data_IF_628256105183
#
_entry.id   IF_628256105183
#
_cell.length_a   1.000
_cell.length_b   1.000
_cell.length_c   1.000
_cell.angle_alpha   90.00
_cell.angle_beta   90.00
_cell.angle_gamma   90.00
#
_symmetry.space_group_name_H-M   'P 1'
#
loop_
_entity.id
_entity.type
_entity.pdbx_description
1 polymer ?
#
# COMPACT_ATOMS: atom_id res chain seq x y z
N UNK A 1 52.33 -14.90 -57.75
CA UNK A 1 50.49 -15.01 -58.68
C UNK A 1 49.51 -15.16 -57.36
N UNK A 2 49.20 -14.61 -57.12
CA UNK A 2 48.18 -14.71 -55.61
C UNK A 2 47.24 -13.66 -55.80
N UNK A 3 46.06 -14.61 -56.05
CA UNK A 3 44.65 -13.68 -55.89
C UNK A 3 43.58 -13.36 -54.70
N UNK A 4 43.63 -12.27 -54.01
CA UNK A 4 43.00 -11.93 -53.15
C UNK A 4 41.71 -12.09 -53.18
N UNK A 5 40.79 -13.00 -53.04
CA UNK A 5 39.26 -12.95 -52.94
C UNK A 5 39.03 -12.07 -51.92
N UNK A 6 38.40 -10.65 -51.94
CA UNK A 6 37.32 -10.29 -50.71
C UNK A 6 35.95 -10.39 -51.41
N UNK A 7 35.69 -11.02 -50.22
CA UNK A 7 34.45 -11.26 -49.12
C UNK A 7 33.87 -9.90 -49.19
N UNK A 8 32.86 -9.30 -49.74
CA UNK A 8 31.81 -8.37 -49.47
C UNK A 8 30.63 -8.79 -48.45
N UNK A 9 30.89 -8.66 -47.21
CA UNK A 9 29.54 -9.04 -46.06
C UNK A 9 28.44 -7.99 -46.12
N UNK A 10 27.36 -8.11 -47.22
CA UNK A 10 26.01 -7.19 -46.83
C UNK A 10 25.41 -7.33 -45.73
N UNK A 11 25.66 -6.26 -45.27
CA UNK A 11 25.00 -6.08 -44.23
C UNK A 11 23.16 -5.31 -44.30
N UNK A 12 22.64 -6.31 -44.01
CA UNK A 12 21.30 -6.39 -44.29
C UNK A 12 21.00 -5.55 -43.06
N UNK A 13 20.76 -4.33 -42.90
CA UNK A 13 19.95 -3.36 -41.75
C UNK A 13 18.63 -3.70 -42.05
N UNK A 14 17.98 -4.92 -41.32
CA UNK A 14 16.47 -4.81 -40.62
C UNK A 14 15.94 -2.98 -40.25
N UNK A 15 15.33 -2.47 -41.23
CA UNK A 15 14.99 -1.56 -40.47
C UNK A 15 13.49 -1.74 -39.88
N UNK A 16 13.04 -1.65 -38.57
CA UNK A 16 12.61 -1.88 -37.87
C UNK A 16 11.54 -1.06 -38.26
N UNK A 17 10.44 -0.95 -39.05
CA UNK A 17 9.56 -0.35 -39.23
C UNK A 17 8.50 0.27 -37.81
N UNK A 18 8.89 1.63 -37.13
CA UNK A 18 8.30 1.82 -36.31
C UNK A 18 6.80 2.34 -36.56
N UNK A 19 6.05 1.39 -35.95
CA UNK A 19 4.51 1.67 -35.93
C UNK A 19 4.30 2.76 -35.40
N UNK A 20 3.63 3.69 -35.81
CA UNK A 20 3.07 5.30 -35.29
C UNK A 20 2.00 4.42 -34.08
N UNK A 21 1.91 5.44 -32.78
CA UNK A 21 1.41 4.72 -32.04
C UNK A 21 -0.46 4.71 -32.40
N UNK A 22 -1.49 3.98 -31.60
CA UNK A 22 -2.62 4.29 -32.21
C UNK A 22 -3.35 4.76 -31.29
N UNK A 23 -4.20 5.67 -31.17
CA UNK A 23 -5.77 5.09 -30.44
C UNK A 23 -6.85 4.72 -31.08
N UNK A 24 -7.18 3.50 -30.24
CA UNK A 24 -8.03 2.21 -30.30
C UNK A 24 -9.45 2.52 -29.73
N UNK A 25 -10.17 2.62 -30.33
CA UNK A 25 -11.58 3.30 -29.77
C UNK A 25 -12.25 1.19 -29.59
N UNK A 26 -12.87 1.97 -28.26
CA UNK A 26 -13.13 0.34 -27.73
C UNK A 26 -14.94 0.65 -27.43
N UNK A 27 -15.76 -0.14 -27.91
CA UNK A 27 -17.19 0.28 -27.57
C UNK A 27 -17.68 -0.98 -26.23
N UNK A 28 -16.75 -2.23 -26.08
CA UNK A 28 -17.53 -2.99 -25.56
C UNK A 28 -16.43 -3.94 -25.25
N UNK A 29 -16.94 -5.24 -24.15
CA UNK A 29 -16.10 -6.55 -23.97
C UNK A 29 -15.33 -7.07 -25.02
N UNK A 30 -15.94 -7.38 -25.82
CA UNK A 30 -15.50 -7.85 -27.16
C UNK A 30 -14.90 -7.02 -28.53
N UNK A 31 -14.95 -6.32 -28.65
CA UNK A 31 -14.05 -4.94 -28.94
C UNK A 31 -12.86 -4.85 -28.17
N UNK A 32 -12.89 -4.89 -27.11
CA UNK A 32 -11.76 -5.07 -26.23
C UNK A 32 -10.28 -6.22 -26.49
N UNK A 33 -11.27 -7.39 -26.00
CA UNK A 33 -10.65 -8.47 -26.98
C UNK A 33 -10.16 -9.07 -27.71
N UNK A 34 -10.59 -8.22 -28.85
CA UNK A 34 -9.84 -8.05 -30.49
C UNK A 34 -9.06 -6.79 -30.45
N UNK A 35 -9.07 -5.80 -29.34
CA UNK A 35 -8.04 -4.92 -29.95
C UNK A 35 -6.90 -5.34 -29.13
N UNK A 36 -7.08 -5.85 -27.64
CA UNK A 36 -5.50 -6.57 -27.20
C UNK A 36 -4.72 -7.40 -27.60
N UNK A 37 -5.53 -8.06 -28.23
CA UNK A 37 -4.83 -9.21 -29.28
C UNK A 37 -3.62 -8.21 -30.72
N UNK A 38 -3.85 -7.15 -30.68
CA UNK A 38 -3.26 -6.54 -31.58
C UNK A 38 -1.97 -5.25 -30.93
N UNK A 39 -2.72 -5.05 -29.74
CA UNK A 39 -1.85 -3.84 -28.92
C UNK A 39 -0.28 -4.03 -28.49
N UNK A 40 -0.09 -2.72 -30.08
CA UNK A 40 1.53 -2.91 -29.12
C UNK A 40 1.79 -1.73 -28.59
N UNK A 41 3.45 -1.50 -28.56
CA UNK A 41 4.02 -0.27 -27.82
C UNK A 41 3.68 0.80 -28.15
N UNK A 42 2.91 1.67 -27.23
CA UNK A 42 2.62 2.89 -27.67
C UNK A 42 1.29 3.16 -27.83
N UNK A 43 0.19 1.73 -28.17
CA UNK A 43 -1.14 1.84 -28.52
C UNK A 43 -1.57 1.88 -27.04
N UNK A 44 -3.34 2.99 -27.68
CA UNK A 44 -4.22 3.43 -26.66
C UNK A 44 -5.30 2.76 -26.92
N UNK A 45 -6.06 1.82 -26.26
CA UNK A 45 -6.99 1.38 -25.72
C UNK A 45 -8.32 2.26 -25.46
N UNK A 46 -8.66 2.74 -26.02
CA UNK A 46 -9.73 4.26 -25.56
C UNK A 46 -11.47 3.46 -25.38
N UNK A 47 -11.92 3.22 -24.28
CA UNK A 47 -12.83 2.57 -23.78
C UNK A 47 -14.23 3.78 -23.91
N UNK A 48 -15.37 3.21 -23.92
CA UNK A 48 -16.24 4.77 -24.48
C UNK A 48 -16.76 4.84 -23.24
N UNK A 49 -17.53 6.05 -22.79
CA UNK A 49 -18.37 6.25 -21.85
C UNK A 49 -19.45 5.22 -21.98
N UNK A 50 -19.82 4.89 -20.54
CA UNK A 50 -20.79 4.90 -20.41
C UNK A 50 -20.60 3.11 -19.36
N UNK A 51 -22.28 2.87 -18.92
CA UNK A 51 -21.87 1.43 -17.91
C UNK A 51 -21.44 0.16 -18.79
N UNK A 52 -20.32 -0.23 -18.42
CA UNK A 52 -19.37 -1.93 -18.29
C UNK A 52 -20.29 -2.64 -17.14
N UNK A 53 -21.15 -3.33 -17.53
CA UNK A 53 -21.72 -4.08 -17.15
C UNK A 53 -20.73 -6.10 -16.74
N UNK A 54 -20.68 -6.43 -15.49
CA UNK A 54 -19.87 -7.62 -15.75
C UNK A 54 -18.83 -7.90 -16.83
N UNK A 55 -18.34 -7.07 -17.24
CA UNK A 55 -17.03 -6.63 -17.92
C UNK A 55 -15.77 -6.94 -17.16
N UNK A 56 -15.31 -8.63 -18.32
CA UNK A 56 -14.06 -8.93 -17.77
C UNK A 56 -12.66 -8.60 -18.52
N UNK A 57 -11.83 -7.83 -18.77
CA UNK A 57 -10.95 -7.03 -19.71
C UNK A 57 -10.57 -8.18 -19.41
N UNK A 58 -9.11 -8.77 -20.25
CA UNK A 58 -7.49 -8.94 -20.17
C UNK A 58 -7.27 -8.65 -21.26
N UNK A 59 -5.76 -8.09 -20.69
CA UNK A 59 -4.53 -7.31 -21.47
C UNK A 59 -3.08 -8.02 -21.17
N UNK A 60 -2.62 -8.88 -22.28
CA UNK A 60 -0.99 -9.28 -21.95
C UNK A 60 -0.69 -8.22 -23.17
N UNK A 61 0.19 -7.21 -22.56
CA UNK A 61 0.87 -6.62 -23.67
C UNK A 61 2.57 -5.98 -23.09
N UNK A 62 3.29 -5.69 -24.25
CA UNK A 62 4.52 -5.57 -23.93
C UNK A 62 5.03 -3.61 -24.31
N UNK A 63 4.81 -3.05 -23.88
CA UNK A 63 5.23 -1.61 -24.21
C UNK A 63 6.74 -1.66 -23.75
N UNK A 64 7.15 -0.19 -23.26
CA UNK A 64 8.28 0.62 -22.88
C UNK A 64 7.80 1.38 -22.35
N UNK A 65 9.17 1.87 -20.92
CA UNK A 65 8.88 3.40 -20.70
C UNK A 65 8.20 4.59 -21.47
N UNK A 66 9.09 4.41 -22.62
CA UNK A 66 9.02 5.97 -23.49
C UNK A 66 7.06 5.63 -24.45
N UNK A 67 7.20 4.27 -24.82
CA UNK A 67 5.66 3.95 -25.16
C UNK A 67 5.27 2.69 -24.57
N UNK A 68 4.64 3.29 -23.66
CA UNK A 68 3.71 2.28 -22.68
C UNK A 68 2.17 1.61 -23.37
N UNK A 69 2.09 0.44 -23.08
CA UNK A 69 0.32 0.42 -24.20
C UNK A 69 -0.22 0.37 -22.89
N UNK A 70 -1.72 1.27 -23.43
CA UNK A 70 -2.69 2.37 -22.29
C UNK A 70 -4.05 1.79 -22.58
N UNK A 71 -4.75 1.43 -21.32
CA UNK A 71 -6.54 1.35 -21.22
C UNK A 71 -6.84 2.69 -20.60
N UNK A 72 -7.28 3.15 -21.48
CA UNK A 72 -8.08 4.52 -20.91
C UNK A 72 -9.37 4.83 -21.06
N UNK A 73 -9.88 5.69 -19.97
CA UNK A 73 -11.36 5.73 -20.35
C UNK A 73 -11.48 6.95 -21.50
N UNK A 74 -12.44 6.96 -22.05
CA UNK A 74 -12.90 7.96 -23.23
C UNK A 74 -12.45 9.30 -22.34
N UNK A 75 -13.47 9.60 -21.05
CA UNK A 75 -13.59 10.61 -20.39
C UNK A 75 -12.89 10.30 -18.87
N UNK A 76 -11.76 10.64 -18.45
CA UNK A 76 -11.68 10.04 -17.65
C UNK A 76 -12.89 10.12 -15.99
N UNK A 77 -13.18 9.16 -15.64
CA UNK A 77 -14.50 8.25 -14.66
C UNK A 77 -16.28 8.34 -15.11
N UNK A 78 -15.76 8.17 -16.30
CA UNK A 78 -17.09 8.22 -17.48
C UNK A 78 -17.46 6.55 -17.83
N UNK A 79 -16.55 5.74 -17.50
CA UNK A 79 -16.14 4.33 -17.95
C UNK A 79 -16.63 3.48 -16.58
N UNK A 80 -17.93 3.69 -16.43
CA UNK A 80 -17.68 2.73 -15.26
C UNK A 80 -18.02 1.31 -15.05
N UNK A 81 -17.22 0.54 -14.76
CA UNK A 81 -17.67 -0.86 -14.08
C UNK A 81 -18.18 -1.24 -13.23
N UNK A 82 -19.51 -2.01 -13.18
CA UNK A 82 -20.60 -2.83 -12.77
C UNK A 82 -20.44 -4.12 -12.55
N UNK A 83 -21.01 -4.50 -11.30
CA UNK A 83 -21.26 -6.01 -10.88
C UNK A 83 -20.43 -6.29 -10.86
N UNK A 84 -20.00 -7.93 -11.83
CA UNK A 84 -18.64 -8.85 -11.43
C UNK A 84 -17.66 -7.87 -12.58
N UNK A 85 -17.31 -7.34 -12.71
CA UNK A 85 -16.04 -6.29 -13.71
C UNK A 85 -14.81 -6.50 -13.15
N UNK A 86 -13.93 -6.86 -13.91
CA UNK A 86 -12.68 -7.04 -13.51
C UNK A 86 -12.07 -6.45 -14.51
N UNK A 87 -10.33 -6.25 -14.37
CA UNK A 87 -9.64 -5.77 -15.43
C UNK A 87 -8.40 -6.24 -14.89
N UNK A 88 -7.71 -7.35 -15.44
CA UNK A 88 -6.56 -8.23 -15.93
C UNK A 88 -5.55 -7.66 -16.46
N UNK A 89 -4.42 -7.35 -16.34
CA UNK A 89 -3.19 -6.93 -17.17
C UNK A 89 -2.23 -7.75 -16.70
N UNK A 90 -1.46 -8.32 -17.71
CA UNK A 90 -0.01 -8.93 -17.53
C UNK A 90 1.00 -8.45 -18.58
N UNK A 91 2.28 -8.26 -18.49
CA UNK A 91 3.32 -8.14 -19.33
C UNK A 91 4.39 -6.67 -18.69
N UNK A 92 4.52 -5.91 -19.34
CA UNK A 92 5.61 -4.76 -19.16
C UNK A 92 4.94 -3.82 -19.69
N UNK A 93 4.87 -2.26 -18.75
CA UNK A 93 4.92 -0.87 -18.85
C UNK A 93 3.13 -0.90 -19.81
N UNK A 94 2.52 -1.47 -18.80
CA UNK A 94 0.87 -1.55 -19.32
C UNK A 94 0.29 0.32 -18.09
N UNK A 95 -0.40 1.06 -18.60
CA UNK A 95 -1.04 2.02 -18.20
C UNK A 95 -2.24 1.93 -18.00
N UNK A 96 -2.94 1.85 -16.87
CA UNK A 96 -4.44 1.72 -16.74
C UNK A 96 -5.13 3.49 -16.29
N UNK A 97 -6.15 3.64 -16.88
CA UNK A 97 -6.19 5.47 -16.22
C UNK A 97 -7.45 5.43 -16.58
N UNK A 98 -8.00 6.50 -15.60
CA UNK A 98 -9.38 7.35 -15.61
C UNK A 98 -10.43 6.26 -15.22
N UNK A 99 -10.70 5.14 -15.24
CA UNK A 99 -11.57 3.86 -14.77
C UNK A 99 -11.95 4.23 -13.59
N UNK A 100 -13.80 4.05 -13.59
CA UNK A 100 -14.58 3.82 -12.02
C UNK A 100 -15.33 2.52 -11.95
N UNK A 101 -14.75 1.72 -10.94
CA UNK A 101 -15.08 0.22 -10.52
C UNK A 101 -16.22 0.77 -9.60
N UNK A 102 -17.48 1.23 -9.74
CA UNK A 102 -18.36 1.35 -8.95
C UNK A 102 -19.43 -0.73 -8.44
N UNK A 103 -19.40 -0.74 -6.97
CA UNK A 103 -20.26 -1.41 -6.43
C UNK A 103 -19.36 -2.67 -7.03
N UNK A 104 -18.57 -3.15 -7.02
CA UNK A 104 -18.10 -4.24 -7.63
C UNK A 104 -18.20 -5.48 -6.28
N UNK A 105 -18.96 -6.78 -7.26
CA UNK A 105 -19.65 -7.94 -6.57
C UNK A 105 -18.23 -9.28 -6.91
N UNK A 106 -17.44 -8.93 -7.63
CA UNK A 106 -16.08 -9.86 -8.10
C UNK A 106 -15.41 -9.92 -6.40
N UNK A 107 -14.77 -10.97 -7.13
CA UNK A 107 -13.57 -10.97 -6.25
C UNK A 107 -12.34 -9.76 -6.38
N UNK A 108 -12.01 -9.57 -7.35
CA UNK A 108 -10.89 -8.63 -7.92
C UNK A 108 -11.77 -7.34 -8.24
N UNK A 109 -11.20 -6.35 -8.53
CA UNK A 109 -11.74 -5.16 -9.80
C UNK A 109 -10.37 -4.95 -10.52
N UNK A 110 -9.55 -5.26 -9.88
CA UNK A 110 -7.95 -4.69 -10.82
C UNK A 110 -6.99 -5.24 -10.33
N UNK A 111 -6.57 -6.80 -11.21
CA UNK A 111 -5.60 -7.28 -11.07
C UNK A 111 -4.23 -7.33 -11.80
N UNK A 112 -3.18 -7.60 -11.28
CA UNK A 112 -2.01 -6.97 -12.11
C UNK A 112 -1.50 -8.25 -12.30
N UNK A 113 -2.19 -9.37 -13.03
CA UNK A 113 -1.49 -10.31 -13.61
C UNK A 113 -3.10 -11.27 -14.18
N UNK A 114 -2.78 -12.04 -15.18
CA UNK A 114 -3.96 -12.49 -15.49
C UNK A 114 -4.18 -13.90 -15.21
N UNK A 115 -2.91 -14.97 -15.11
CA UNK A 115 -2.95 -16.24 -13.91
C UNK A 115 -1.39 -16.18 -13.27
N UNK A 116 -0.88 -17.19 -12.57
CA UNK A 116 0.08 -17.40 -11.74
C UNK A 116 1.49 -16.91 -12.78
N UNK A 117 1.52 -17.63 -13.92
CA UNK A 117 2.52 -17.13 -14.90
C UNK A 117 2.65 -15.91 -15.45
N UNK A 118 1.25 -15.55 -15.99
CA UNK A 118 1.63 -14.35 -16.40
C UNK A 118 1.27 -12.76 -15.52
N UNK A 119 2.18 -12.33 -15.06
CA UNK A 119 2.21 -11.21 -14.34
C UNK A 119 2.62 -9.75 -15.05
N UNK A 120 2.43 -8.63 -14.24
CA UNK A 120 2.42 -7.40 -14.63
C UNK A 120 3.46 -6.95 -14.16
N UNK A 121 4.37 -6.64 -14.66
CA UNK A 121 5.86 -5.64 -14.55
C UNK A 121 5.70 -4.07 -14.70
N UNK A 122 6.45 -3.52 -14.22
CA UNK A 122 6.53 -1.91 -14.59
C UNK A 122 5.11 -0.98 -14.99
N UNK A 123 3.50 -1.79 -14.73
CA UNK A 123 2.46 -1.17 -14.89
C UNK A 123 2.36 -0.03 -14.16
N UNK A 124 1.28 0.47 -14.86
CA UNK A 124 0.84 1.69 -13.57
C UNK A 124 -1.04 1.50 -13.78
N UNK A 125 -1.66 1.86 -12.09
CA UNK A 125 -2.52 2.16 -12.48
C UNK A 125 -2.82 3.49 -11.73
N UNK A 126 -3.69 4.35 -12.46
CA UNK A 126 -3.93 5.78 -12.14
C UNK A 126 -4.90 6.32 -12.49
N UNK A 127 -5.03 7.43 -11.68
CA UNK A 127 -6.42 7.85 -12.35
C UNK A 127 -7.54 7.17 -11.93
N UNK A 128 -7.91 6.50 -11.27
CA UNK A 128 -8.79 5.44 -11.05
C UNK A 128 -9.46 5.74 -9.56
N UNK A 129 -11.00 5.05 -9.86
CA UNK A 129 -11.69 4.78 -8.57
C UNK A 129 -11.86 3.28 -8.30
N UNK A 130 -12.04 3.24 -6.89
CA UNK A 130 -12.77 1.76 -6.84
C UNK A 130 -13.82 1.93 -5.62
N UNK A 131 -15.08 1.75 -5.45
CA UNK A 131 -15.88 2.55 -4.83
C UNK A 131 -17.21 1.50 -4.29
N UNK A 132 -17.20 1.58 -3.23
CA UNK A 132 -18.94 0.85 -2.43
C UNK A 132 -19.43 1.55 -1.99
N UNK A 133 -20.97 2.18 -2.12
CA UNK A 133 -21.74 2.62 -1.77
C UNK A 133 -22.99 2.04 -1.15
N UNK A 134 -22.35 0.59 -1.35
CA UNK A 134 -23.98 -0.47 -0.90
C UNK A 134 -23.33 -0.51 0.89
N UNK A 135 -24.59 -1.00 1.56
CA UNK A 135 -25.03 -1.35 3.03
C UNK A 135 -24.05 -2.78 2.93
N UNK A 136 -22.73 -2.63 3.97
CA UNK A 136 -22.56 -4.07 4.41
C UNK A 136 -23.86 -5.31 4.35
N UNK A 137 -23.36 -6.09 3.82
CA UNK A 137 -24.40 -7.22 3.56
C UNK A 137 -23.24 -8.38 4.24
N UNK A 138 -23.79 -9.57 3.93
CA UNK A 138 -23.17 -10.52 4.98
C UNK A 138 -21.69 -10.82 4.77
N UNK A 139 -20.64 -10.66 5.29
CA UNK A 139 -19.05 -10.83 4.99
C UNK A 139 -18.61 -12.06 5.05
N UNK A 140 -19.25 -12.51 4.08
CA UNK A 140 -18.60 -14.01 3.82
C UNK A 140 -17.87 -14.45 2.64
N UNK A 141 -17.71 -13.43 1.53
CA UNK A 141 -17.18 -13.36 0.58
C UNK A 141 -15.57 -12.34 0.69
N UNK A 142 -14.55 -13.18 0.07
CA UNK A 142 -13.11 -12.14 0.19
C UNK A 142 -12.85 -11.90 -0.95
N UNK A 143 -12.71 -10.47 -1.30
CA UNK A 143 -12.79 -9.85 -2.24
C UNK A 143 -11.34 -9.01 -2.04
N UNK A 144 -10.74 -8.31 -3.27
CA UNK A 144 -9.84 -7.39 -2.76
C UNK A 144 -10.32 -6.32 -4.13
N UNK A 145 -10.14 -5.12 -3.56
CA UNK A 145 -10.25 -3.82 -4.87
C UNK A 145 -8.76 -3.88 -6.35
N UNK A 146 -7.60 -4.33 -5.43
CA UNK A 146 -6.59 -4.20 -6.06
C UNK A 146 -5.57 -5.12 -5.82
N UNK A 147 -4.63 -6.14 -6.59
CA UNK A 147 -4.12 -6.76 -6.33
C UNK A 147 -3.15 -6.93 -7.26
N UNK A 148 -1.45 -6.20 -6.46
CA UNK A 148 -0.30 -6.24 -7.31
C UNK A 148 0.62 -7.59 -7.09
N UNK A 149 1.14 -7.87 -8.34
CA UNK A 149 1.67 -9.08 -8.31
C UNK A 149 3.27 -8.50 -9.83
N UNK A 150 3.94 -9.38 -9.30
CA UNK A 150 5.45 -9.15 -10.34
C UNK A 150 6.31 -7.86 -9.44
N UNK A 151 6.57 -7.41 -10.54
CA UNK A 151 7.62 -6.42 -10.01
C UNK A 151 7.55 -4.68 -10.41
N UNK A 152 7.60 -3.79 -9.82
CA UNK A 152 7.89 -2.39 -10.49
C UNK A 152 6.34 -1.50 -10.62
N UNK A 153 5.95 -2.18 -10.44
CA UNK A 153 4.09 -1.72 -10.16
C UNK A 153 3.68 -0.39 -9.57
N UNK A 154 3.11 0.31 -10.16
CA UNK A 154 2.43 1.85 -9.56
C UNK A 154 1.42 1.69 -9.34
N UNK A 155 0.41 2.01 -8.41
CA UNK A 155 -1.03 2.43 -8.48
C UNK A 155 -0.66 4.10 -7.30
N UNK A 156 -1.16 4.97 -8.40
CA UNK A 156 -1.03 6.17 -7.88
C UNK A 156 -2.54 7.31 -8.43
N UNK A 157 -2.87 8.10 -7.44
CA UNK A 157 -3.90 9.19 -8.05
C UNK A 157 -5.21 8.53 -7.89
N UNK A 158 -5.35 7.44 -6.95
CA UNK A 158 -6.31 6.38 -6.98
C UNK A 158 -7.16 7.36 -5.79
N UNK A 159 -8.99 6.70 -6.00
CA UNK A 159 -9.77 6.83 -4.93
C UNK A 159 -10.32 5.56 -4.47
N UNK A 160 -9.87 5.14 -3.45
CA UNK A 160 -10.63 3.27 -3.32
C UNK A 160 -10.68 3.89 -1.84
N UNK A 161 -12.06 3.05 -1.81
CA UNK A 161 -13.47 3.22 -0.40
C UNK A 161 -14.31 2.37 -0.60
N UNK A 162 -15.17 2.22 0.57
CA UNK A 162 -16.22 1.77 1.00
C UNK A 162 -16.40 0.47 0.96
N UNK A 163 -15.34 -0.38 0.73
CA UNK A 163 -15.40 -1.95 1.00
C UNK A 163 -16.13 -2.74 1.46
N UNK A 164 -16.74 -3.33 2.02
CA UNK A 164 -17.37 -4.12 2.92
C UNK A 164 -17.61 -5.36 3.07
N UNK A 165 -16.36 -6.11 2.06
CA UNK A 165 -16.35 -7.54 2.03
C UNK A 165 -14.96 -7.71 2.63
N UNK A 166 -14.54 -9.03 3.36
CA UNK A 166 -13.62 -9.50 3.58
C UNK A 166 -12.50 -9.46 3.10
N UNK A 167 -11.40 -9.20 3.48
CA UNK A 167 -9.75 -9.04 2.62
C UNK A 167 -9.69 -8.08 2.26
N UNK A 168 -8.46 -8.01 2.29
CA UNK A 168 -7.75 -6.22 2.09
C UNK A 168 -8.35 -5.83 0.69
N UNK A 169 -8.06 -4.56 1.17
CA UNK A 169 -8.51 -3.40 0.24
C UNK A 169 -6.95 -3.15 -1.16
N UNK A 170 -6.03 -3.06 -1.01
CA UNK A 170 -5.15 -3.32 -2.05
C UNK A 170 -4.10 -4.16 -1.21
N UNK A 171 -3.42 -5.16 -2.19
CA UNK A 171 -2.74 -6.00 -1.60
C UNK A 171 -1.23 -6.47 -2.69
N UNK A 172 -0.36 -6.56 -2.00
CA UNK A 172 0.67 -6.72 -3.02
C UNK A 172 1.34 -8.73 -2.66
N UNK A 173 1.26 -8.98 -3.46
CA UNK A 173 1.40 -10.55 -3.34
C UNK A 173 3.09 -10.46 -3.85
N UNK A 174 3.61 -11.62 -3.22
CA UNK A 174 5.22 -11.49 -3.31
C UNK A 174 5.67 -12.96 -3.58
N UNK A 175 6.12 -12.96 -4.53
CA UNK A 175 7.23 -14.54 -5.22
C UNK A 175 8.96 -14.07 -4.81
N UNK A 176 8.68 -15.55 -4.22
CA UNK A 176 10.39 -16.16 -3.87
C UNK A 176 11.45 -15.48 -4.80
N UNK A 177 12.45 -14.98 -4.59
CA UNK A 177 13.46 -14.69 -5.90
C UNK A 177 13.27 -13.17 -6.63
N UNK A 178 11.87 -12.70 -6.14
CA UNK A 178 11.72 -11.38 -7.13
C UNK A 178 11.38 -10.37 -5.54
N UNK A 179 12.32 -9.12 -5.73
CA UNK A 179 11.40 -7.57 -5.24
C UNK A 179 10.51 -7.17 -5.83
N UNK A 180 9.49 -6.71 -5.15
CA UNK A 180 8.35 -6.52 -5.72
C UNK A 180 8.38 -4.74 -5.65
N UNK A 181 9.38 -4.33 -5.07
CA UNK A 181 9.33 -3.07 -5.62
C UNK A 181 8.49 -1.94 -6.09
N UNK A 182 7.00 -2.72 -5.56
CA UNK A 182 5.82 -1.76 -5.68
C UNK A 182 5.65 -0.49 -5.35
N UNK A 183 5.19 0.87 -6.02
CA UNK A 183 5.12 2.30 -5.70
C UNK A 183 3.73 2.47 -5.09
N UNK A 184 3.41 3.17 -4.23
CA UNK A 184 1.44 3.14 -3.86
C UNK A 184 1.77 4.51 -3.03
N UNK A 185 1.08 5.66 -4.15
CA UNK A 185 1.36 7.02 -3.78
C UNK A 185 0.60 7.89 -4.50
N UNK A 186 0.00 8.77 -3.82
CA UNK A 186 -1.01 9.93 -4.12
C UNK A 186 -2.37 9.42 -4.45
N UNK A 187 -2.86 8.33 -3.20
CA UNK A 187 -4.06 7.58 -3.22
C UNK A 187 -4.83 8.46 -2.43
N UNK A 188 -6.22 7.99 -2.43
CA UNK A 188 -6.58 8.38 -1.23
C UNK A 188 -7.56 7.24 -0.99
N UNK A 189 -7.37 6.42 0.09
CA UNK A 189 -8.10 5.56 0.96
C UNK A 189 -8.87 6.08 1.43
N UNK A 190 -10.54 6.05 0.83
CA UNK A 190 -11.34 6.59 1.80
C UNK A 190 -12.26 5.89 2.72
N UNK A 191 -13.03 5.84 3.33
CA UNK A 191 -13.72 5.65 4.36
C UNK A 191 -13.71 3.34 4.05
N UNK A 192 -13.31 3.32 5.42
CA UNK A 192 -14.15 1.48 5.12
C UNK A 192 -14.39 1.20 6.49
N UNK A 193 -15.57 0.46 6.95
CA UNK A 193 -16.07 -0.05 7.85
C UNK A 193 -15.31 -1.11 8.64
N UNK A 194 -15.71 -0.94 10.13
CA UNK A 194 -15.42 -2.31 11.16
C UNK A 194 -15.53 -3.24 10.82
N UNK A 195 -15.28 -4.58 10.53
CA UNK A 195 -15.54 -5.66 10.12
C UNK A 195 -15.59 -6.45 11.16
N UNK A 196 -15.24 -6.38 12.38
CA UNK A 196 -14.89 -6.73 13.76
C UNK A 196 -14.62 -8.14 13.44
N UNK A 197 -13.48 -8.64 12.66
CA UNK A 197 -12.67 -9.42 12.74
C UNK A 197 -11.53 -9.46 11.37
N UNK A 198 -10.89 -10.30 11.75
CA UNK A 198 -9.29 -10.63 10.52
C UNK A 198 -9.69 -10.18 9.35
N UNK A 199 -9.15 -9.71 8.56
CA UNK A 199 -9.16 -9.75 6.84
C UNK A 199 -9.60 -7.88 6.49
N UNK A 200 -9.38 -6.95 7.59
CA UNK A 200 -10.23 -5.72 7.25
C UNK A 200 -8.60 -4.83 6.93
N UNK A 201 -7.72 -5.09 6.49
CA UNK A 201 -6.62 -4.54 6.01
C UNK A 201 -6.96 -3.24 4.77
N UNK A 202 -6.24 -1.92 4.94
CA UNK A 202 -6.28 -1.12 3.10
C UNK A 202 -5.81 -1.71 2.84
N UNK A 203 -4.17 -1.60 3.28
CA UNK A 203 -3.20 -2.37 2.78
C UNK A 203 -2.41 -3.59 3.47
N UNK A 204 -1.57 -4.61 2.61
CA UNK A 204 -1.15 -5.70 2.86
C UNK A 204 -0.13 -5.83 2.05
N UNK A 205 1.01 -6.06 2.66
CA UNK A 205 2.64 -5.87 1.82
C UNK A 205 3.29 -7.37 2.26
N UNK A 206 2.52 -8.14 1.52
CA UNK A 206 2.98 -10.02 1.39
C UNK A 206 2.00 -10.31 2.10
N UNK A 207 2.52 -11.99 2.56
CA UNK A 207 1.39 -12.78 3.88
C UNK A 207 2.61 -13.57 4.84
N UNK A 208 1.97 -14.06 5.82
CA UNK A 208 2.72 -14.89 6.37
C UNK A 208 3.44 -15.68 5.68
N UNK A 209 3.41 -16.01 4.60
CA UNK A 209 4.45 -17.34 4.04
C UNK A 209 5.41 -16.38 3.52
N UNK A 210 5.71 -15.67 2.87
CA UNK A 210 6.37 -14.82 2.36
C UNK A 210 6.93 -13.36 3.30
N UNK A 211 6.63 -13.52 4.93
CA UNK A 211 6.97 -12.49 5.99
C UNK A 211 8.52 -12.40 5.68
N UNK A 212 9.74 -12.69 5.31
CA UNK A 212 10.55 -12.52 5.20
C UNK A 212 11.36 -12.33 4.44
N UNK A 213 10.49 -12.21 3.06
CA UNK A 213 11.15 -12.04 1.73
C UNK A 213 11.14 -9.92 1.53
N UNK A 214 12.64 -10.09 0.56
CA UNK A 214 12.55 -8.34 0.83
C UNK A 214 11.43 -8.08 -0.19
N UNK A 215 10.43 -7.20 0.02
CA UNK A 215 9.14 -6.74 -0.71
C UNK A 215 9.89 -5.64 -1.37
N UNK A 216 10.64 -4.54 -0.38
CA UNK A 216 11.52 -3.25 -1.10
C UNK A 216 10.22 -2.24 -1.24
N UNK A 217 8.68 -2.26 -1.10
CA UNK A 217 7.60 -1.32 -1.50
C UNK A 217 8.03 -0.42 -1.25
N UNK A 218 7.29 1.06 -1.77
CA UNK A 218 7.33 2.52 -1.51
C UNK A 218 5.97 2.85 -0.90
N UNK A 219 5.08 3.12 0.23
CA UNK A 219 3.88 3.30 0.11
C UNK A 219 3.82 4.84 0.84
N UNK A 220 3.87 5.90 0.05
CA UNK A 220 4.17 7.59 0.51
C UNK A 220 3.18 8.13 -0.52
N UNK A 221 3.03 9.50 0.57
CA UNK A 221 2.28 10.74 0.29
C UNK A 221 0.51 10.31 -0.22
N UNK A 222 0.17 9.25 0.40
CA UNK A 222 -1.51 8.92 0.29
C UNK A 222 -2.28 8.98 1.41
N UNK A 223 -3.70 9.98 1.35
CA UNK A 223 -4.34 9.85 2.64
C UNK A 223 -4.74 8.63 2.62
N UNK A 224 -4.93 8.56 4.13
CA UNK A 224 -6.02 6.94 4.96
C UNK A 224 -6.65 7.58 6.10
N UNK A 225 -8.28 8.14 4.91
CA UNK A 225 -9.31 8.47 5.97
C UNK A 225 -10.49 7.42 6.27
N UNK A 226 -10.36 7.29 7.74
CA UNK A 226 -11.01 6.77 8.39
C UNK A 226 -11.63 5.00 8.02
N UNK A 227 -10.16 4.92 7.84
CA UNK A 227 -9.82 3.37 7.08
C UNK A 227 -10.26 1.99 8.58
N UNK A 228 -11.12 2.08 8.50
CA UNK A 228 -11.35 1.29 10.03
C UNK A 228 -11.77 -0.38 10.32
N UNK A 229 -11.39 -0.74 8.89
CA UNK A 229 -11.54 -2.32 8.66
C UNK A 229 -11.46 -3.15 9.54
N UNK A 230 -10.05 -2.84 10.59
CA UNK A 230 -9.51 -3.99 11.60
C UNK A 230 -8.42 -3.24 12.01
N UNK A 231 -8.13 -3.62 13.19
CA UNK A 231 -6.64 -3.47 13.79
C UNK A 231 -5.56 -2.84 13.15
N UNK A 232 -5.42 -3.76 11.98
CA UNK A 232 -4.19 -3.17 11.25
C UNK A 232 -4.88 -2.73 9.58
N UNK A 233 -4.92 -0.82 9.93
CA UNK A 233 -5.10 -0.24 8.78
C UNK A 233 -4.03 -0.67 7.42
N UNK A 234 -2.62 -0.70 7.78
CA UNK A 234 -1.70 -0.96 6.91
C UNK A 234 -0.93 -2.63 7.89
N UNK A 235 -1.24 -3.63 7.26
CA UNK A 235 -0.45 -5.21 7.47
C UNK A 235 0.89 -4.73 6.89
N UNK A 236 2.18 -4.81 7.06
CA UNK A 236 3.43 -5.27 6.77
C UNK A 236 4.12 -6.65 6.94
N UNK A 237 3.75 -7.30 5.57
CA UNK A 237 4.07 -8.84 6.40
C UNK A 237 5.54 -8.86 5.33
N UNK A 238 6.21 -8.19 5.25
CA UNK A 238 7.97 -8.25 4.36
C UNK A 238 8.87 -7.76 4.56
N UNK A 239 9.86 -7.92 4.08
CA UNK A 239 11.43 -6.97 4.65
C UNK A 239 11.60 -5.39 3.86
N UNK A 240 11.95 -5.05 4.11
CA UNK A 240 12.84 -3.37 3.49
C UNK A 240 11.61 -2.36 3.23
N UNK A 241 10.29 -2.36 3.22
CA UNK A 241 9.28 -1.62 2.84
C UNK A 241 9.28 -0.10 3.29
N UNK A 242 9.04 0.93 2.87
CA UNK A 242 9.39 2.66 3.50
C UNK A 242 7.47 2.78 2.91
N UNK A 243 7.43 3.64 4.01
CA UNK A 243 6.15 3.94 4.56
C UNK A 243 6.59 5.83 4.93
N UNK A 244 6.16 6.56 3.78
CA UNK A 244 6.44 8.18 4.07
C UNK A 244 5.56 9.04 3.61
N UNK A 245 5.50 9.90 4.56
CA UNK A 245 4.81 11.41 3.94
C UNK A 245 3.16 10.53 4.03
N UNK A 246 2.82 9.75 4.38
CA UNK A 246 1.32 9.63 4.65
C UNK A 246 0.51 10.12 5.69
N UNK A 247 -0.50 10.44 5.54
CA UNK A 247 -1.38 10.94 6.50
C UNK A 247 -2.70 10.18 6.66
N UNK A 248 -2.73 9.77 7.78
CA UNK A 248 -3.41 8.92 8.71
C UNK A 248 -4.85 9.51 9.38
N UNK A 249 -6.19 9.86 8.77
CA UNK A 249 -6.81 10.92 9.53
C UNK A 249 -8.12 10.51 10.03
N UNK A 250 -8.32 9.92 11.59
CA UNK A 250 -9.35 9.25 11.81
C UNK A 250 -9.04 7.99 11.51
N UNK A 251 -8.07 7.25 11.76
CA UNK A 251 -8.14 5.66 11.37
C UNK A 251 -8.03 4.61 12.44
N UNK A 252 -9.27 4.07 12.71
CA UNK A 252 -9.24 3.33 14.43
C UNK A 252 -8.05 2.37 14.25
N UNK A 253 -6.79 2.80 13.39
CA UNK A 253 -6.35 1.37 13.00
C UNK A 253 -4.55 2.02 13.27
N UNK A 254 -3.37 0.43 12.91
CA UNK A 254 -2.38 1.11 12.94
C UNK A 254 -1.40 0.47 11.78
N UNK A 255 -0.58 1.62 11.52
CA UNK A 255 0.70 1.50 10.82
C UNK A 255 1.66 -0.01 11.51
N UNK A 256 1.15 -0.86 11.14
CA UNK A 256 1.64 -2.42 11.99
C UNK A 256 2.92 -3.34 10.76
N UNK A 257 4.11 -3.24 11.57
CA UNK A 257 5.20 -4.04 11.02
C UNK A 257 5.02 -5.36 11.43
N UNK A 258 3.98 -5.83 11.24
CA UNK A 258 3.93 -7.21 11.97
C UNK A 258 4.39 -8.16 11.37
N UNK A 259 5.22 -8.27 10.04
CA UNK A 259 6.19 -9.38 10.15
C UNK A 259 7.40 -8.57 8.84
N UNK A 260 8.14 -8.95 8.56
CA UNK A 260 9.39 -8.73 8.12
C UNK A 260 10.70 -7.97 8.63
N UNK A 261 11.32 -7.20 8.25
CA UNK A 261 12.54 -6.54 8.89
C UNK A 261 13.09 -5.44 8.52
N UNK A 262 13.79 -4.51 8.64
CA UNK A 262 14.61 -3.27 8.12
C UNK A 262 13.56 -2.26 7.51
N UNK A 263 12.27 -1.99 7.95
CA UNK A 263 11.08 -1.28 7.44
C UNK A 263 11.62 -0.12 8.07
N UNK A 264 11.42 1.47 6.95
CA UNK A 264 10.96 2.35 7.69
C UNK A 264 9.97 2.97 7.58
N UNK A 265 9.42 4.07 8.65
CA UNK A 265 8.30 5.06 8.92
C UNK A 265 8.84 6.09 9.12
N UNK A 266 8.76 7.28 7.79
CA UNK A 266 9.25 8.07 7.76
C UNK A 266 8.73 9.50 7.66
N UNK A 267 8.25 10.61 8.16
CA UNK A 267 7.76 11.74 8.14
C UNK A 267 5.88 11.69 7.92
N UNK A 268 5.24 10.57 8.39
CA UNK A 268 3.92 10.51 8.25
C UNK A 268 3.35 11.18 9.44
N UNK A 269 2.06 11.65 9.12
CA UNK A 269 1.29 12.16 10.01
C UNK A 269 0.29 11.26 10.29
N UNK A 270 -0.29 11.13 11.81
CA UNK A 270 -1.66 10.19 12.26
C UNK A 270 -2.39 11.37 13.29
N UNK A 271 -3.42 11.31 12.55
CA UNK A 271 -4.15 12.43 13.13
C UNK A 271 -5.48 11.67 13.88
N UNK A 272 -5.74 11.55 14.96
CA UNK A 272 -7.07 11.16 15.63
C UNK A 272 -8.21 11.67 15.12
N UNK A 273 -8.57 12.93 14.60
CA UNK A 273 -9.33 13.27 14.42
C UNK A 273 -11.10 13.06 15.28
N UNK A 274 -10.84 13.20 16.40
CA UNK A 274 -11.82 12.21 17.13
C UNK A 274 -12.62 10.75 17.24
N UNK A 275 -11.78 9.54 16.10
CA UNK A 275 -11.84 8.80 16.08
C UNK A 275 -11.63 8.03 17.39
N UNK A 276 -12.50 6.90 17.82
CA UNK A 276 -12.56 6.07 18.61
C UNK A 276 -11.43 5.34 18.90
N UNK A 277 -10.65 4.72 19.10
CA UNK A 277 -9.24 3.77 19.10
C UNK A 277 -8.33 4.22 17.68
N UNK A 278 -8.09 5.61 17.49
CA UNK A 278 -7.64 6.22 16.76
C UNK A 278 -5.84 5.81 16.77
N UNK A 279 -5.11 5.18 16.02
CA UNK A 279 -3.80 4.62 16.72
C UNK A 279 -2.48 5.06 15.49
N UNK A 280 -1.32 4.48 16.36
CA UNK A 280 -0.03 5.09 15.11
C UNK A 280 0.77 3.82 14.47
N UNK A 281 1.94 3.56 15.46
CA UNK A 281 2.54 2.50 14.80
C UNK A 281 3.09 1.34 16.00
N UNK A 282 2.81 -0.03 15.64
CA UNK A 282 2.61 -0.85 15.97
C UNK A 282 4.25 -1.63 15.45
N UNK A 283 4.62 -1.67 16.04
CA UNK A 283 5.98 -2.38 15.46
C UNK A 283 6.56 -4.09 16.45
N UNK A 284 7.14 -4.49 15.64
CA UNK A 284 7.17 -5.89 15.81
C UNK A 284 8.51 -6.62 14.78
N UNK A 285 9.55 -7.26 15.25
CA UNK A 285 10.94 -7.55 14.48
C UNK A 285 12.24 -6.42 14.60
N UNK A 286 12.66 -6.42 13.80
CA UNK A 286 14.27 -5.89 13.87
C UNK A 286 14.50 -4.80 12.83
N UNK A 287 15.37 -4.00 13.07
CA UNK A 287 16.09 -3.46 12.41
C UNK A 287 15.32 -2.09 11.54
N UNK A 288 13.95 -1.79 12.49
CA UNK A 288 13.38 -0.89 11.86
C UNK A 288 13.35 0.62 12.33
N UNK A 289 13.52 1.63 11.33
CA UNK A 289 13.46 2.99 11.46
C UNK A 289 12.01 3.74 11.73
N UNK A 290 11.86 4.42 12.66
CA UNK A 290 10.27 5.36 13.06
C UNK A 290 11.13 6.77 13.25
N UNK A 291 11.10 7.53 12.36
CA UNK A 291 11.85 8.68 12.17
C UNK A 291 10.64 9.93 11.93
N UNK A 292 10.83 11.11 12.43
CA UNK A 292 10.14 12.38 11.97
C UNK A 292 9.16 12.07 11.61
N UNK A 293 8.00 11.09 12.48
CA UNK A 293 6.49 11.21 12.58
C UNK A 293 5.53 12.54 13.25
N UNK A 294 4.53 12.61 12.88
CA UNK A 294 3.93 13.70 14.15
C UNK A 294 2.39 12.72 14.22
N UNK A 295 2.48 12.41 15.57
CA UNK A 295 1.44 11.80 16.14
C UNK A 295 0.26 13.04 17.06
N UNK A 296 -0.74 13.25 16.57
CA UNK A 296 -1.72 13.85 17.20
C UNK A 296 -2.88 13.65 17.49
N UNK A 297 -3.32 13.93 18.75
CA UNK A 297 -5.01 13.47 19.15
C UNK A 297 -4.95 12.20 19.15
N UNK A 298 -4.21 11.10 18.94
CA UNK A 298 -4.71 9.73 18.78
C UNK A 298 -5.38 9.70 20.31
N UNK A 299 -6.58 8.56 20.40
CA UNK A 299 -7.65 8.20 21.52
C UNK A 299 -7.03 6.47 21.22
N UNK A 300 -5.94 5.83 20.54
CA UNK A 300 -5.92 4.53 20.74
C UNK A 300 -5.12 3.97 22.08
N UNK A 301 -5.43 2.75 22.32
CA UNK A 301 -4.87 2.20 23.75
C UNK A 301 -4.38 0.72 23.03
N UNK A 302 -3.17 0.06 24.45
CA UNK A 302 -2.73 -1.08 24.20
C UNK A 302 -2.09 -1.11 22.97
N UNK A 303 -2.41 -1.96 22.10
CA UNK A 303 -1.35 -1.91 20.22
C UNK A 303 -1.65 -1.37 19.30
N UNK A 304 -2.58 -0.10 20.04
CA UNK A 304 -3.21 1.20 19.10
C UNK A 304 -2.75 2.17 19.65
N UNK A 305 -1.93 2.66 20.76
CA UNK A 305 -1.23 3.51 21.46
C UNK A 305 -0.40 4.27 20.20
N UNK A 306 -0.16 5.83 20.32
CA UNK A 306 0.35 6.33 19.10
C UNK A 306 1.87 5.66 18.60
N UNK A 307 2.67 4.68 19.75
CA UNK A 307 3.53 3.83 19.41
C UNK A 307 3.61 2.89 20.41
N UNK A 308 3.31 1.18 19.72
CA UNK A 308 3.34 0.11 20.60
C UNK A 308 4.41 -0.58 20.15
N UNK A 309 5.73 -1.28 21.05
CA UNK A 309 6.59 -1.98 21.02
C UNK A 309 5.77 -3.33 21.55
N UNK A 310 6.10 -4.31 20.62
CA UNK A 310 5.41 -5.57 21.13
C UNK A 310 6.37 -6.80 21.67
N UNK A 311 5.75 -7.40 22.79
CA UNK A 311 6.46 -8.62 23.05
C UNK A 311 7.08 -9.76 21.86
N UNK A 312 7.98 -10.28 22.03
CA UNK A 312 8.23 -11.71 21.21
C UNK A 312 8.30 -12.83 21.58
N UNK A 313 7.47 -13.83 20.59
CA UNK A 313 7.62 -15.08 21.13
C UNK A 313 8.98 -15.81 20.60
N UNK A 314 9.36 -15.96 21.59
CA UNK A 314 10.85 -17.07 22.02
C UNK A 314 10.56 -18.30 20.86
N UNK A 315 11.67 -18.46 19.67
CA UNK A 315 11.53 -19.33 18.90
C UNK A 315 10.28 -19.07 18.04
N UNK A 316 10.11 -18.11 17.39
CA UNK A 316 8.70 -17.82 16.40
C UNK A 316 8.78 -17.40 15.26
N UNK A 317 8.01 -18.72 14.79
CA UNK A 317 7.26 -19.41 13.80
C UNK A 317 7.19 -17.73 12.62
N UNK A 318 7.21 -17.92 10.91
CA UNK A 318 7.00 -17.14 10.82
C UNK A 318 5.58 -15.94 10.38
N UNK A 319 4.76 -16.70 11.11
CA UNK A 319 3.38 -15.93 11.38
C UNK A 319 3.18 -15.52 12.99
N UNK A 320 3.92 -15.33 13.37
CA UNK A 320 4.32 -15.55 14.87
C UNK A 320 4.37 -13.98 15.66
N UNK A 321 4.62 -13.54 16.86
CA UNK A 321 5.54 -12.42 17.29
C UNK A 321 7.24 -12.29 17.12
N UNK A 322 7.97 -12.06 16.11
CA UNK A 322 9.41 -11.40 16.33
C UNK A 322 9.94 -10.54 17.34
N UNK A 323 10.48 -11.12 18.50
CA UNK A 323 11.12 -10.28 19.30
C UNK A 323 11.29 -8.68 18.25
N UNK A 324 11.01 -7.39 18.94
CA UNK A 324 11.68 -6.75 18.75
C UNK A 324 13.17 -6.00 18.70
N UNK A 325 14.24 -6.02 17.87
CA UNK A 325 15.25 -5.90 18.23
C UNK A 325 16.64 -4.59 17.38
N UNK A 326 17.04 -4.15 17.72
CA UNK A 326 17.34 -3.11 16.57
C UNK A 326 16.56 -1.86 16.11
N UNK A 327 15.85 -1.50 16.87
CA UNK A 327 15.25 -0.32 16.16
C UNK A 327 15.51 1.15 16.75
N UNK A 328 15.25 1.97 15.89
CA UNK A 328 15.21 3.34 16.22
C UNK A 328 14.11 3.84 16.08
N UNK A 329 13.71 4.78 17.06
CA UNK A 329 12.82 5.75 17.22
C UNK A 329 13.19 7.37 17.33
N UNK A 330 13.35 8.11 16.10
CA UNK A 330 14.36 9.01 16.90
C UNK A 330 13.71 10.52 16.11
N UNK A 331 13.25 11.57 16.67
CA UNK A 331 12.73 12.66 16.00
C UNK A 331 11.39 12.82 15.78
N UNK A 332 10.54 11.93 16.61
CA UNK A 332 9.13 12.17 16.52
C UNK A 332 8.53 12.83 17.33
N UNK A 333 7.65 13.64 17.18
CA UNK A 333 6.60 14.42 17.66
C UNK A 333 5.23 13.80 18.55
N UNK A 334 4.96 13.96 19.41
CA UNK A 334 3.37 12.95 20.24
C UNK A 334 2.67 14.31 20.72
N UNK A 335 1.63 14.92 20.48
CA UNK A 335 0.69 16.08 20.96
C UNK A 335 -0.38 15.43 21.12
N UNK A 336 -1.01 15.70 22.38
CA UNK A 336 -2.33 15.68 23.01
C UNK A 336 -2.84 13.85 22.58
N UNK A 337 -1.73 12.88 23.01
CA UNK A 337 -2.20 11.53 22.61
C UNK A 337 -2.52 11.18 23.90
N UNK A 338 -3.64 10.19 24.05
CA UNK A 338 -3.97 9.54 25.24
C UNK A 338 -2.82 8.37 25.49
N UNK A 339 -1.73 7.74 24.66
CA UNK A 339 -0.80 6.79 25.10
C UNK A 339 0.03 6.93 23.77
N UNK A 340 1.05 7.95 24.76
CA UNK A 340 1.93 8.22 23.56
C UNK A 340 2.88 7.01 23.72
N UNK A 341 4.32 6.49 24.07
CA UNK A 341 5.15 4.85 23.39
C UNK A 341 4.57 4.31 25.08
N UNK A 342 4.20 3.28 24.28
CA UNK A 342 3.61 2.03 25.03
C UNK A 342 4.89 0.79 24.49
N UNK A 343 5.56 0.45 25.61
CA UNK A 343 6.76 -0.94 25.66
C UNK A 343 6.30 -1.81 26.47
N UNK A 344 6.31 -3.49 25.39
CA UNK A 344 6.24 -4.32 26.39
C UNK A 344 4.61 -5.00 26.28
N UNK A 345 3.91 -4.53 25.15
CA UNK A 345 2.14 -5.32 24.55
C UNK A 345 2.33 -6.67 24.62
N UNK A 346 1.62 -7.21 25.04
CA UNK A 346 1.43 -8.70 24.85
C UNK A 346 0.32 -9.00 23.74
N UNK A 347 0.48 -9.77 22.59
CA UNK A 347 -0.34 -9.70 21.58
C UNK A 347 -0.62 -11.61 21.56
N UNK A 348 0.09 -12.45 22.57
CA UNK A 348 0.09 -13.96 22.77
C UNK A 348 0.63 -14.08 23.94
N UNK A 349 -0.17 -15.22 24.43
CA UNK A 349 0.40 -15.65 25.91
C UNK A 349 1.65 -16.11 26.23
N UNK A 350 2.66 -16.54 25.24
CA UNK A 350 3.70 -16.80 24.74
C UNK A 350 4.68 -15.96 24.20
N UNK A 351 4.57 -14.52 24.38
CA UNK A 351 5.13 -13.24 24.06
C UNK A 351 5.66 -12.78 25.06
N UNK A 352 6.65 -13.26 25.43
CA UNK A 352 7.90 -12.79 26.78
C UNK A 352 8.90 -12.00 26.53
N UNK A 353 9.51 -11.80 25.04
CA UNK A 353 10.48 -12.07 24.95
C UNK A 353 10.46 -10.28 24.92
N UNK A 354 11.39 -9.41 25.60
CA UNK A 354 11.31 -7.77 26.11
C UNK A 354 11.72 -7.13 24.10
N UNK A 355 11.84 -5.63 23.50
CA UNK A 355 12.73 -5.15 23.18
C UNK A 355 13.62 -5.39 23.35
N UNK A 356 15.03 -5.31 22.58
CA UNK A 356 16.56 -5.01 22.70
C UNK A 356 17.53 -4.52 21.97
N UNK A 357 18.35 -4.04 22.02
CA UNK A 357 19.16 -3.31 21.24
C UNK A 357 18.48 -1.55 20.54
N UNK A 358 17.40 -1.52 21.54
CA UNK A 358 16.75 -0.64 20.55
C UNK A 358 16.59 1.25 21.02
N UNK A 359 16.67 1.80 20.31
CA UNK A 359 17.05 3.02 21.19
C UNK A 359 15.80 4.20 20.83
N UNK A 360 15.21 4.44 21.69
CA UNK A 360 14.23 6.14 21.61
C UNK A 360 14.84 6.98 21.91
N UNK A 361 15.02 7.96 21.15
CA UNK A 361 16.31 9.43 21.24
C UNK A 361 15.16 10.37 20.45
N UNK A 362 15.83 11.38 21.18
CA UNK A 362 15.60 12.73 20.78
C UNK A 362 13.82 13.21 19.88
N UNK A 363 13.01 12.64 20.48
CA UNK A 363 11.64 12.62 20.25
C UNK A 363 10.77 13.67 21.06
N UNK A 364 10.07 14.44 20.50
CA UNK A 364 8.97 15.45 21.71
C UNK A 364 7.52 14.88 21.93
N UNK A 365 7.49 14.65 23.17
CA UNK A 365 6.32 14.05 23.57
C UNK A 365 5.77 14.95 24.60
N UNK A 366 4.60 15.53 24.35
CA UNK A 366 3.68 16.33 25.23
C UNK A 366 2.85 15.47 26.13
N UNK A 367 2.89 15.15 27.80
CA UNK A 367 1.95 14.67 28.59
C UNK A 367 0.91 15.01 29.18
N UNK A 368 0.31 16.47 28.65
CA UNK A 368 -1.28 16.97 29.33
C UNK A 368 -1.77 15.47 29.07
N UNK A 369 -2.33 14.50 28.71
CA UNK A 369 -3.17 13.50 29.06
C UNK A 369 -3.01 12.38 28.62
N UNK A 370 -1.59 11.95 28.74
CA UNK A 370 -0.63 10.60 28.39
C UNK A 370 0.66 11.02 29.19
N UNK A 371 1.29 9.62 29.85
CA UNK A 371 2.10 9.63 30.35
C UNK A 371 3.45 9.18 28.87
N UNK A 372 4.94 9.83 28.90
CA UNK A 372 5.45 9.59 27.63
C UNK A 372 5.98 7.96 27.46
N UNK A 373 6.32 7.64 28.65
CA UNK A 373 6.49 6.01 28.36
C UNK A 373 5.57 4.95 29.31
N UNK A 374 4.72 3.89 28.95
CA UNK A 374 4.05 3.36 29.40
C UNK A 374 5.01 1.62 29.26
N UNK A 375 5.32 1.27 30.37
CA UNK A 375 6.32 0.43 30.30
C UNK A 375 5.47 -1.07 30.85
N UNK A 376 5.54 -1.79 30.15
CA UNK A 376 4.90 -3.32 30.70
C UNK A 376 5.97 -4.53 30.66
N UNK A 377 7.18 -4.10 30.50
CA UNK A 377 8.39 -5.45 30.55
C UNK A 377 9.36 -4.61 30.87
N UNK A 378 10.80 -5.61 30.89
CA UNK A 378 11.96 -5.36 31.18
C UNK A 378 12.60 -4.20 29.87
N UNK A 379 13.35 -3.26 30.57
CA UNK A 379 13.47 -1.80 29.70
C UNK A 379 15.03 -1.99 29.44
N UNK A 380 16.21 -3.41 29.74
CA UNK A 380 17.51 -3.15 29.92
C UNK A 380 18.04 -2.67 28.29
N UNK A 381 17.68 -3.39 27.67
CA UNK A 381 17.68 -3.50 26.06
C UNK A 381 17.23 -2.13 25.38
N UNK A 382 16.93 -1.01 26.01
CA UNK A 382 15.88 0.26 25.57
C UNK A 382 16.87 1.11 25.96
N UNK A 383 17.28 1.60 25.17
CA UNK A 383 18.18 3.09 25.54
C UNK A 383 17.32 4.62 25.12
N UNK A 384 16.72 4.82 25.67
CA UNK A 384 15.54 6.38 25.94
C UNK A 384 16.90 7.50 26.09
N UNK A 385 16.89 8.45 25.56
CA UNK A 385 17.80 9.57 25.68
C UNK A 385 17.51 10.77 24.95
N UNK A 386 17.72 11.84 25.05
CA UNK A 386 17.47 13.29 24.85
C UNK A 386 16.02 13.14 24.38
N UNK A 387 15.19 12.98 24.87
CA UNK A 387 13.69 12.84 24.40
C UNK A 387 13.28 13.92 25.26
N UNK A 388 12.31 14.96 24.51
CA UNK A 388 11.89 16.07 25.68
C UNK A 388 10.34 15.67 26.05
N UNK A 389 9.76 15.93 26.96
CA UNK A 389 8.80 15.41 27.89
C UNK A 389 8.25 17.05 28.53
N UNK A 390 7.01 17.54 27.71
CA UNK A 390 6.48 18.56 28.37
C UNK A 390 5.43 18.66 28.65
N UNK A 391 4.44 19.34 29.21
CA UNK A 391 3.06 19.57 29.47
C UNK A 391 2.49 19.71 28.18
N UNK A 392 2.80 20.68 27.91
CA UNK A 392 2.51 21.50 26.78
C UNK A 392 3.05 21.83 26.03
N UNK A 393 3.45 22.01 24.75
CA UNK A 393 4.47 22.26 23.81
C UNK A 393 4.25 23.87 23.67
N UNK A 394 5.08 24.54 23.42
CA UNK A 394 5.36 25.93 23.73
C UNK A 394 4.46 26.57 21.89
N UNK A 395 4.28 25.49 20.84
CA UNK A 395 3.62 25.88 19.51
C UNK A 395 3.30 24.59 19.61
N UNK A 396 2.17 23.75 19.18
CA UNK A 396 1.83 22.83 17.98
C UNK A 396 1.80 22.26 17.51
N UNK A 397 2.60 21.43 17.36
CA UNK A 397 2.71 20.94 16.06
C UNK A 397 1.96 21.24 14.66
N UNK A 398 2.06 21.54 13.79
CA UNK A 398 0.89 22.08 12.80
C UNK A 398 1.23 20.62 11.67
N UNK A 399 -0.22 20.08 11.43
CA UNK A 399 -0.01 19.23 10.62
C UNK A 399 0.62 19.60 8.86
N UNK A 400 1.42 19.43 8.37
CA UNK A 400 1.68 19.36 6.75
C UNK A 400 0.11 19.32 6.22
N UNK A 401 0.03 20.16 5.19
CA UNK A 401 -0.92 20.10 4.35
C UNK A 401 -0.89 19.28 3.52
N UNK A 402 -1.76 18.51 3.53
CA UNK A 402 -1.92 17.02 2.34
C UNK A 402 -1.91 17.32 1.17
N UNK A 403 -0.76 16.88 0.49
CA UNK A 403 -0.65 16.91 -0.98
C UNK A 403 -1.49 16.44 -1.63
N UNK A 404 -2.21 17.07 -2.78
CA UNK A 404 -3.65 16.42 -3.36
C UNK A 404 -3.18 15.30 -4.01
N UNK A 405 -4.60 14.11 -3.70
CA UNK A 405 -4.43 12.74 -3.57
C UNK A 405 -5.87 12.38 -4.22
N UNK A 406 -5.98 11.35 -4.65
CA UNK A 406 -6.89 10.71 -5.24
C UNK A 406 -6.64 11.35 -6.95
N UNK A 407 -8.11 10.77 -7.91
CA UNK A 407 -8.23 11.19 -9.27
C UNK A 407 -8.67 13.02 -9.13
N UNK A 408 -8.01 13.31 -9.95
CA UNK A 408 -8.37 14.79 -10.37
C UNK A 408 -9.94 15.19 -10.78
N UNK A 409 -10.66 14.54 -11.39
CA UNK A 409 -11.69 14.06 -12.01
C UNK A 409 -12.97 14.12 -10.31
N UNK A 410 -12.84 13.45 -9.53
CA UNK A 410 -13.10 13.41 -8.12
C UNK A 410 -13.63 14.08 -7.32
N UNK A 411 -12.62 15.02 -7.25
CA UNK A 411 -12.18 16.55 -6.23
C UNK A 411 -13.29 17.36 -6.44
#
# INVERSE_FOLDING_TARGET
MCRRLLLLSSLVAAASSASLAKDIPVSDAAAFAEAAKAAAAGDTLVLKDGVWPDARLKLKAAGTAEKPVTVRAETAGKVVFTGDSRISIAGEHIVVDGLWFQNPTGEEAIELRIDSKELANHCRVTNCAVTNDLPAGELTKSARFVSLYGSGNRVDHCYIAGKTTLGTTLVAWLKEGVEARHQIDHNHFGPRQRLGKNGGETIRLGDSKTSMLTAACVVEHNLFEKCDGEAECISNKSCGNVYRFNTFKGVSGTLTLRHGNACRVEGNVFIGDKAKGAGGVRVIGEDHVVTGNLFKDLTGDDERSAMCFMLGIPDSVPHGYFQVKRVKVTGNTFVNCAHNILIGMSGDKKATLPPVETEISGNVIQTNKGEAFEIKCAVEGVVMKNNTTEKELAKAAEAPVAEAVGPGWRQ
#
